data_IF_587678510629
#
_entry.id   IF_587678510629
#
_cell.length_a   1.000
_cell.length_b   1.000
_cell.length_c   1.000
_cell.angle_alpha   90.00
_cell.angle_beta   90.00
_cell.angle_gamma   90.00
#
_symmetry.space_group_name_H-M   'P 1'
#
loop_
_entity.id
_entity.type
_entity.pdbx_description
1 polymer ?
#
# COMPACT_ATOMS: atom_id res chain seq x y z
N UNK A 1 18.67 71.04 18.15
CA UNK A 1 18.53 70.68 19.87
C UNK A 1 18.08 69.56 20.27
N UNK A 2 18.39 68.12 20.23
CA UNK A 2 18.46 67.12 21.17
C UNK A 2 16.85 66.84 21.01
N UNK A 3 16.16 65.76 20.88
CA UNK A 3 16.75 64.64 21.01
C UNK A 3 15.54 63.30 20.46
N UNK A 4 15.91 61.95 19.67
CA UNK A 4 15.19 60.69 19.66
C UNK A 4 13.89 60.35 20.02
N UNK A 5 13.27 59.44 19.37
CA UNK A 5 13.83 58.26 17.86
C UNK A 5 12.71 57.73 18.26
N UNK A 6 11.53 56.43 16.96
CA UNK A 6 10.99 55.44 16.81
C UNK A 6 10.25 55.25 17.78
N UNK A 7 9.01 54.52 16.90
CA UNK A 7 8.42 53.55 17.30
C UNK A 7 7.71 53.05 15.61
N UNK A 8 8.53 52.52 14.97
CA UNK A 8 8.00 51.50 13.90
C UNK A 8 8.11 50.40 14.57
N UNK A 9 6.50 49.42 14.28
CA UNK A 9 6.55 48.21 14.20
C UNK A 9 4.94 47.24 13.90
N UNK A 10 5.21 47.10 12.48
CA UNK A 10 3.97 46.29 12.38
C UNK A 10 3.55 44.64 13.05
N UNK A 11 2.56 44.95 13.18
CA UNK A 11 1.62 43.86 14.04
C UNK A 11 1.40 42.54 13.07
N UNK A 12 1.94 41.52 12.59
CA UNK A 12 1.29 40.55 11.93
C UNK A 12 0.87 39.73 13.23
N UNK A 13 -0.47 39.51 12.29
CA UNK A 13 -1.35 38.59 12.89
C UNK A 13 -0.58 36.78 12.74
N UNK A 14 0.38 36.42 13.56
CA UNK A 14 0.57 35.13 13.30
C UNK A 14 -0.69 34.25 13.61
N UNK A 15 -1.04 33.79 12.91
CA UNK A 15 -1.83 32.35 13.35
C UNK A 15 -1.01 31.48 13.81
N UNK A 16 -0.60 31.19 14.92
CA UNK A 16 -0.54 29.69 15.39
C UNK A 16 -1.44 28.72 15.22
N UNK A 17 -1.75 27.85 13.96
CA UNK A 17 -2.13 27.00 13.63
C UNK A 17 -1.40 25.81 14.62
N UNK A 18 -2.04 25.64 15.50
CA UNK A 18 -1.89 24.38 16.78
C UNK A 18 -2.43 23.22 15.74
N UNK A 19 -1.14 22.38 14.75
CA UNK A 19 -1.02 21.18 14.27
C UNK A 19 -1.13 20.60 16.01
N UNK A 20 -2.40 20.17 16.31
CA UNK A 20 -2.64 18.92 16.84
C UNK A 20 -2.26 17.85 16.45
N UNK A 21 -0.87 17.51 16.40
CA UNK A 21 -1.46 16.38 16.37
C UNK A 21 -1.78 15.19 17.03
N UNK A 22 -2.96 14.44 16.62
CA UNK A 22 -4.20 13.77 17.44
C UNK A 22 -2.88 12.29 17.81
N UNK A 23 -2.88 12.15 18.86
CA UNK A 23 -1.93 11.47 19.48
C UNK A 23 -2.78 9.82 19.43
N UNK A 24 -2.38 9.31 18.28
CA UNK A 24 -3.48 7.96 18.21
C UNK A 24 -2.99 7.42 19.37
N UNK A 25 -3.58 6.68 20.46
CA UNK A 25 -3.64 5.73 20.86
C UNK A 25 -4.35 4.59 20.25
N UNK A 26 -3.56 3.56 20.04
CA UNK A 26 -3.47 2.31 18.30
C UNK A 26 -4.28 1.16 19.20
N UNK A 27 -5.74 1.73 19.35
CA UNK A 27 -6.79 0.84 19.77
C UNK A 27 -6.80 -0.34 18.55
N UNK A 28 -7.18 -1.51 18.68
CA UNK A 28 -7.29 -2.32 17.68
C UNK A 28 -8.65 -1.84 16.99
N UNK A 29 -8.92 -1.77 15.46
CA UNK A 29 -9.65 -1.07 15.18
C UNK A 29 -11.20 -2.47 15.03
N UNK A 30 -12.33 -1.59 14.66
CA UNK A 30 -13.72 -2.41 14.92
C UNK A 30 -13.54 -3.41 13.18
N UNK A 31 -14.37 -4.42 13.53
CA UNK A 31 -14.10 -5.16 12.32
C UNK A 31 -15.22 -4.45 11.61
N UNK A 32 -14.51 -4.94 9.66
CA UNK A 32 -15.09 -3.90 8.55
C UNK A 32 -16.12 -5.16 7.90
N UNK A 33 -17.30 -5.24 8.53
CA UNK A 33 -18.31 -6.23 8.21
C UNK A 33 -18.14 -7.53 8.89
N UNK A 34 -17.71 -8.53 8.63
CA UNK A 34 -17.11 -9.61 8.97
C UNK A 34 -15.33 -10.21 8.68
N UNK A 35 -14.88 -8.89 8.71
CA UNK A 35 -13.15 -8.98 8.38
C UNK A 35 -12.82 -8.13 9.59
N UNK A 36 -12.00 -8.73 10.49
CA UNK A 36 -11.60 -8.64 11.26
C UNK A 36 -9.94 -7.35 10.86
N UNK A 37 -10.19 -6.57 11.33
CA UNK A 37 -8.94 -5.68 11.03
C UNK A 37 -7.78 -5.34 11.85
N UNK A 38 -6.66 -6.51 11.35
CA UNK A 38 -5.57 -6.90 12.10
C UNK A 38 -4.73 -5.26 12.08
N UNK A 39 -3.93 -5.23 13.79
CA UNK A 39 -2.85 -3.79 13.33
C UNK A 39 -1.81 -4.08 12.38
N UNK A 40 -0.97 -3.21 12.26
CA UNK A 40 -1.46 -1.71 12.39
C UNK A 40 -2.36 -1.33 11.29
N UNK A 41 -3.28 -1.89 10.27
CA UNK A 41 -4.16 -1.30 9.31
C UNK A 41 -5.30 0.04 10.28
N UNK A 42 -5.75 0.80 9.73
CA UNK A 42 -6.19 1.74 10.57
C UNK A 42 -7.20 2.09 9.48
N UNK A 43 -8.88 1.85 9.96
CA UNK A 43 -10.18 2.45 9.35
C UNK A 43 -10.65 3.39 10.06
N UNK A 44 -10.69 4.23 10.77
CA UNK A 44 -11.18 5.08 11.55
C UNK A 44 -9.69 6.11 12.41
N UNK A 45 -10.05 7.47 12.83
CA UNK A 45 -9.05 8.34 13.02
C UNK A 45 -8.51 7.94 14.22
N UNK A 46 -9.30 6.78 15.56
CA UNK A 46 -8.84 6.81 16.80
C UNK A 46 -8.56 5.08 16.78
N UNK A 47 -8.16 4.42 16.10
CA UNK A 47 -8.06 3.00 15.88
C UNK A 47 -6.77 2.58 14.86
N UNK A 48 -6.41 1.87 15.53
CA UNK A 48 -4.99 1.19 14.29
C UNK A 48 -3.92 2.21 14.21
N UNK A 49 -3.11 2.41 13.39
CA UNK A 49 -1.94 3.17 12.92
C UNK A 49 -2.42 4.38 12.05
N UNK A 50 -2.85 5.34 11.94
CA UNK A 50 -2.72 6.13 10.73
C UNK A 50 -1.61 6.48 9.58
N UNK A 51 -0.92 5.94 9.92
CA UNK A 51 0.02 5.84 8.16
C UNK A 51 -0.55 4.11 8.14
N UNK A 52 -1.04 3.34 8.33
CA UNK A 52 -1.56 2.36 7.25
C UNK A 52 -2.94 2.32 7.12
N UNK A 53 -3.50 3.62 6.70
CA UNK A 53 -4.97 3.51 6.42
C UNK A 53 -5.41 2.46 5.36
N UNK A 54 -6.60 2.26 5.95
CA UNK A 54 -7.40 1.55 4.67
C UNK A 54 -8.96 1.50 5.04
N UNK A 55 -9.77 1.77 3.94
CA UNK A 55 -11.12 2.77 4.05
C UNK A 55 -11.96 1.11 4.48
N UNK A 56 -13.09 1.70 5.47
CA UNK A 56 -14.30 0.35 5.56
C UNK A 56 -15.36 0.96 4.88
N UNK A 57 -16.23 0.34 3.79
CA UNK A 57 -17.40 1.01 2.94
C UNK A 57 -17.92 -0.33 2.65
N UNK A 58 -19.08 -0.34 3.14
CA UNK A 58 -20.04 -1.08 2.84
C UNK A 58 -20.01 -2.41 3.41
N UNK A 59 -18.86 -2.62 4.47
CA UNK A 59 -18.29 -3.80 5.27
C UNK A 59 -17.59 -4.27 4.36
N UNK A 60 -17.09 -3.67 3.47
CA UNK A 60 -15.56 -4.17 3.22
C UNK A 60 -14.47 -3.09 3.05
N UNK A 61 -12.93 -4.22 3.13
CA UNK A 61 -12.02 -3.18 2.78
C UNK A 61 -11.30 -2.54 1.83
N UNK A 62 -10.77 -1.33 1.47
CA UNK A 62 -10.89 -0.86 0.41
C UNK A 62 -9.08 -0.17 0.79
N UNK A 63 -8.68 -0.31 -0.27
CA UNK A 63 -7.10 -0.04 -0.45
C UNK A 63 -7.31 1.66 -1.33
N UNK A 64 -7.09 2.83 -0.42
CA UNK A 64 -7.13 3.85 -1.62
C UNK A 64 -5.95 4.49 -2.28
N UNK A 65 -5.68 4.21 -3.39
CA UNK A 65 -4.48 4.67 -3.64
C UNK A 65 -4.40 6.29 -4.62
N UNK A 66 -3.07 6.98 -5.47
CA UNK A 66 -3.22 8.00 -5.59
C UNK A 66 -3.82 8.76 -6.97
N UNK A 67 -3.91 9.40 -7.30
CA UNK A 67 -5.38 9.85 -8.07
C UNK A 67 -6.61 9.44 -8.59
N UNK A 68 -7.15 9.61 -6.92
CA UNK A 68 -8.35 9.23 -6.70
C UNK A 68 -9.29 7.75 -7.25
N UNK A 69 -8.29 6.87 -6.99
CA UNK A 69 -8.56 5.42 -7.19
C UNK A 69 -8.39 4.56 -6.39
N UNK A 70 -9.67 3.50 -5.57
CA UNK A 70 -9.09 2.19 -4.94
C UNK A 70 -9.72 1.34 -5.22
N UNK A 71 -8.53 -0.24 -4.58
CA UNK A 71 -8.88 -0.65 -5.17
C UNK A 71 -9.59 -1.96 -3.71
N UNK A 72 -10.48 -3.09 -4.29
CA UNK A 72 -10.92 -3.83 -3.07
C UNK A 72 -10.24 -4.81 -2.47
N UNK A 73 -9.55 -4.78 -0.71
CA UNK A 73 -8.65 -5.57 -0.11
C UNK A 73 -9.44 -7.15 -0.46
N UNK A 74 -9.00 -8.04 -1.02
CA UNK A 74 -9.12 -9.35 -0.99
C UNK A 74 -8.63 -10.06 0.49
N UNK A 75 -7.35 -10.08 0.49
CA UNK A 75 -6.60 -10.74 1.36
C UNK A 75 -5.76 -9.96 2.05
N UNK A 76 -5.78 -10.41 3.83
CA UNK A 76 -4.73 -9.87 4.60
C UNK A 76 -3.99 -10.91 5.02
N UNK A 77 -2.62 -10.65 5.05
CA UNK A 77 -1.89 -11.78 5.73
C UNK A 77 -1.34 -10.56 6.80
N UNK A 78 -1.73 -10.49 8.12
CA UNK A 78 -0.50 -9.88 9.01
C UNK A 78 0.89 -10.48 9.13
N UNK A 79 0.93 -12.02 9.52
CA UNK A 79 2.25 -12.27 10.05
C UNK A 79 3.11 -11.64 8.69
N UNK A 80 3.06 -12.11 7.92
CA UNK A 80 4.01 -11.61 6.41
C UNK A 80 4.00 -9.90 5.68
N UNK A 81 3.10 -8.87 6.70
CA UNK A 81 2.86 -7.61 6.15
C UNK A 81 1.93 -7.20 4.64
N UNK A 82 1.53 -8.07 4.57
CA UNK A 82 0.99 -8.27 3.09
C UNK A 82 -0.48 -8.10 2.97
N UNK A 83 -1.02 -7.92 1.84
CA UNK A 83 -2.22 -7.76 1.74
C UNK A 83 -2.70 -7.91 0.33
N UNK A 84 -3.77 -8.30 -0.35
CA UNK A 84 -3.89 -8.41 -2.12
C UNK A 84 -5.18 -7.56 -1.96
N UNK A 85 -5.30 -6.92 -3.05
CA UNK A 85 -6.12 -5.88 -3.41
C UNK A 85 -6.50 -6.55 -4.83
N UNK A 86 -7.85 -6.16 -5.16
CA UNK A 86 -8.46 -6.96 -6.81
C UNK A 86 -7.98 -5.20 -7.97
N UNK A 87 -6.89 -6.06 -8.74
CA UNK A 87 -6.42 -5.47 -9.53
C UNK A 87 -8.08 -4.65 -10.29
N UNK A 88 -7.92 -3.62 -11.30
CA UNK A 88 -9.21 -2.54 -11.78
C UNK A 88 -10.01 -3.52 -12.73
N UNK A 89 -8.87 -4.69 -13.37
CA UNK A 89 -9.38 -5.33 -14.55
C UNK A 89 -9.40 -4.33 -15.99
N UNK A 90 -10.14 -5.15 -16.64
CA UNK A 90 -10.12 -4.24 -18.37
C UNK A 90 -11.36 -3.42 -18.15
N UNK A 91 -11.44 -2.54 -18.82
CA UNK A 91 -12.18 -1.78 -19.10
C UNK A 91 -13.22 -2.40 -20.30
N UNK A 92 -14.44 -2.22 -19.80
CA UNK A 92 -15.97 -3.01 -20.38
C UNK A 92 -15.94 -1.86 -21.34
N UNK A 93 -15.55 -1.14 -22.37
CA UNK A 93 -15.53 -0.65 -23.74
C UNK A 93 -16.74 -0.93 -24.85
N UNK A 94 -18.07 -0.48 -25.37
CA UNK A 94 -18.31 -0.73 -26.66
C UNK A 94 -17.57 -0.62 -27.88
N UNK A 95 -16.47 0.18 -27.58
CA UNK A 95 -15.46 0.24 -28.85
C UNK A 95 -13.96 -0.31 -28.49
N UNK A 96 -13.53 -1.38 -28.97
CA UNK A 96 -12.55 -2.75 -28.96
C UNK A 96 -11.60 -2.06 -28.49
N UNK A 97 -11.34 -1.19 -27.58
CA UNK A 97 -9.84 -0.73 -27.04
C UNK A 97 -9.47 -1.63 -25.55
N UNK A 98 -8.16 -2.21 -25.94
CA UNK A 98 -7.78 -2.52 -24.86
C UNK A 98 -7.41 -1.65 -24.57
N UNK A 99 -7.95 -1.77 -22.80
CA UNK A 99 -7.96 -0.74 -21.78
C UNK A 99 -8.23 -1.02 -20.17
N UNK A 100 -7.03 -0.71 -19.61
CA UNK A 100 -7.57 -0.80 -17.76
C UNK A 100 -8.94 -0.06 -17.52
N UNK A 101 -9.36 -0.16 -16.74
CA UNK A 101 -10.46 -0.10 -16.19
C UNK A 101 -9.89 1.43 -14.89
N UNK A 102 -8.90 1.12 -14.83
CA UNK A 102 -8.24 2.41 -14.46
C UNK A 102 -7.18 3.14 -14.89
N UNK A 103 -7.16 3.17 -16.51
CA UNK A 103 -6.14 3.54 -17.63
C UNK A 103 -5.88 5.34 -17.38
N UNK A 104 -7.39 6.13 -16.44
CA UNK A 104 -7.43 7.46 -16.24
C UNK A 104 -6.62 8.14 -15.28
N UNK A 105 -6.59 7.24 -14.29
CA UNK A 105 -5.42 7.03 -12.99
C UNK A 105 -4.07 6.67 -13.45
N UNK A 106 -3.86 6.02 -14.57
CA UNK A 106 -2.74 5.84 -14.97
C UNK A 106 -1.82 4.15 -14.08
N UNK A 107 -3.28 3.14 -14.40
CA UNK A 107 -3.17 2.35 -13.33
C UNK A 107 -2.71 2.57 -12.00
N UNK A 108 -2.30 1.45 -10.89
CA UNK A 108 -1.93 1.41 -9.63
C UNK A 108 -0.84 2.62 -8.97
N UNK A 109 -1.12 3.64 -8.25
CA UNK A 109 -0.37 4.05 -7.65
C UNK A 109 0.02 4.43 -6.32
N UNK A 110 0.77 3.90 -5.15
CA UNK A 110 0.38 3.78 -4.27
C UNK A 110 1.28 5.12 -4.05
N UNK A 111 0.32 6.20 -2.59
CA UNK A 111 1.39 6.95 -2.11
C UNK A 111 3.16 6.70 -1.47
N UNK A 112 4.17 7.21 -1.89
CA UNK A 112 5.60 7.12 -1.24
C UNK A 112 6.11 7.62 -0.21
N UNK A 113 4.87 8.41 0.39
CA UNK A 113 5.20 8.83 1.94
C UNK A 113 4.55 7.86 3.15
N UNK A 114 3.71 6.88 2.38
CA UNK A 114 3.11 5.99 3.59
C UNK A 114 3.91 4.91 3.25
N UNK A 115 3.98 3.40 3.81
CA UNK A 115 4.46 2.72 4.45
C UNK A 115 3.85 1.28 3.51
N UNK A 116 3.59 1.63 2.68
CA UNK A 116 3.21 -0.22 1.38
C UNK A 116 4.07 0.44 0.19
N UNK A 117 4.28 -0.61 -0.19
CA UNK A 117 5.18 -0.90 -1.60
C UNK A 117 4.23 -2.13 -2.20
N UNK A 118 3.98 -2.18 -3.92
CA UNK A 118 4.03 -3.38 -4.61
C UNK A 118 4.88 -4.35 -4.19
N UNK A 119 4.73 -5.47 -3.68
CA UNK A 119 5.86 -6.79 -3.26
C UNK A 119 6.31 -7.20 -4.66
N UNK A 120 7.60 -8.22 -4.82
CA UNK A 120 7.84 -8.60 -5.89
C UNK A 120 7.50 -9.59 -6.10
N UNK A 121 6.34 -10.41 -5.57
CA UNK A 121 5.51 -11.52 -6.12
C UNK A 121 4.56 -11.40 -7.25
N UNK A 122 4.70 -10.13 -7.84
CA UNK A 122 2.96 -10.09 -8.74
C UNK A 122 4.35 -10.09 -9.68
N UNK A 123 3.30 -10.65 -10.67
CA UNK A 123 3.10 -10.70 -12.39
C UNK A 123 1.92 -10.19 -13.15
N UNK A 124 2.65 -8.98 -13.83
CA UNK A 124 2.15 -7.87 -14.88
C UNK A 124 1.93 -8.64 -15.98
N UNK A 125 0.57 -8.69 -16.82
CA UNK A 125 0.47 -9.22 -18.15
C UNK A 125 0.25 -8.18 -18.65
N UNK A 126 1.03 -7.08 -19.31
CA UNK A 126 0.83 -6.14 -19.92
C UNK A 126 0.02 -6.74 -21.72
N UNK A 127 -1.13 -5.56 -21.95
CA UNK A 127 -1.86 -5.47 -22.82
C UNK A 127 -2.06 -4.26 -23.70
N UNK A 128 -1.92 -4.35 -25.35
CA UNK A 128 -1.94 -3.36 -25.38
C UNK A 128 -0.76 -2.26 -25.67
N UNK A 129 0.39 -3.47 -26.02
CA UNK A 129 1.56 -2.47 -26.00
C UNK A 129 1.96 -1.80 -27.01
N UNK A 130 3.15 -0.08 -26.84
CA UNK A 130 3.74 0.57 -27.89
C UNK A 130 4.80 -0.17 -28.35
N UNK A 131 5.71 -0.33 -29.51
CA UNK A 131 6.43 -0.61 -29.48
C UNK A 131 7.89 -0.49 -28.29
N UNK A 132 7.67 0.72 -27.65
CA UNK A 132 8.73 1.12 -26.95
C UNK A 132 9.17 -0.04 -25.76
N UNK A 133 8.09 -0.58 -24.98
CA UNK A 133 8.38 -1.57 -24.82
C UNK A 133 9.32 -2.86 -24.95
N UNK A 134 9.82 -2.58 -25.97
CA UNK A 134 11.28 -3.93 -26.62
C UNK A 134 12.27 -3.04 -26.26
N UNK A 135 12.38 -1.89 -25.99
CA UNK A 135 13.70 -1.55 -25.44
C UNK A 135 14.12 -1.79 -24.14
N UNK A 136 13.10 -2.19 -23.42
CA UNK A 136 12.97 -2.58 -21.79
C UNK A 136 13.15 -4.08 -21.66
N UNK A 137 13.85 -4.65 -20.47
CA UNK A 137 13.36 -5.64 -19.77
C UNK A 137 11.97 -7.00 -19.57
N UNK A 138 11.41 -6.62 -20.43
CA UNK A 138 10.28 -7.26 -20.23
C UNK A 138 10.23 -8.06 -21.23
N UNK A 139 9.31 -9.45 -21.43
CA UNK A 139 8.89 -10.48 -22.25
C UNK A 139 8.16 -10.28 -22.91
N UNK A 140 8.20 -9.76 -23.63
CA UNK A 140 7.25 -9.52 -25.52
C UNK A 140 7.53 -10.48 -26.22
N UNK A 141 8.03 -11.87 -25.94
CA UNK A 141 8.96 -12.49 -27.11
C UNK A 141 7.20 -13.09 -28.02
N UNK A 142 7.41 -14.07 -28.82
CA UNK A 142 6.36 -14.77 -29.47
C UNK A 142 5.36 -15.55 -28.70
N UNK A 143 6.55 -16.25 -27.45
CA UNK A 143 6.25 -17.26 -26.84
C UNK A 143 5.86 -16.99 -25.49
N UNK A 144 5.80 -15.55 -25.07
CA UNK A 144 5.56 -14.58 -23.70
C UNK A 144 3.77 -15.33 -23.57
N UNK A 145 4.01 -15.84 -22.05
CA UNK A 145 2.39 -15.99 -21.68
C UNK A 145 1.59 -15.17 -21.89
N UNK A 146 1.63 -13.96 -22.02
CA UNK A 146 0.89 -12.95 -22.53
C UNK A 146 0.05 -13.31 -23.47
N UNK A 147 0.20 -13.63 -24.33
CA UNK A 147 -0.36 -14.32 -25.91
C UNK A 147 -1.22 -15.27 -24.95
N UNK A 148 -1.31 -16.62 -24.18
CA UNK A 148 -1.64 -17.68 -24.19
C UNK A 148 -2.76 -16.73 -22.90
N UNK A 149 -2.47 -16.01 -22.18
CA UNK A 149 -3.64 -15.15 -21.37
C UNK A 149 -4.50 -13.92 -22.17
N UNK A 150 -4.18 -13.77 -23.46
CA UNK A 150 -5.30 -13.11 -24.31
C UNK A 150 -6.00 -13.83 -25.21
N UNK A 151 -5.58 -15.08 -25.23
CA UNK A 151 -6.07 -15.76 -26.13
C UNK A 151 -7.21 -16.62 -25.64
N UNK A 152 -6.99 -16.70 -24.06
CA UNK A 152 -7.86 -17.43 -22.99
C UNK A 152 -9.14 -16.73 -22.42
N UNK A 153 -8.61 -15.84 -22.04
CA UNK A 153 -9.48 -15.02 -21.23
C UNK A 153 -9.59 -13.61 -21.71
N UNK A 154 -8.29 -12.74 -22.31
CA UNK A 154 -8.84 -11.51 -22.47
C UNK A 154 -8.99 -11.24 -24.04
N UNK A 155 -9.52 -12.12 -24.59
CA UNK A 155 -9.48 -11.84 -26.22
C UNK A 155 -10.73 -11.76 -26.75
N UNK A 156 -11.95 -11.45 -25.62
CA UNK A 156 -13.28 -11.11 -25.93
C UNK A 156 -13.31 -9.41 -25.78
N UNK A 157 -12.24 -8.94 -24.72
CA UNK A 157 -12.20 -7.42 -24.54
C UNK A 157 -11.45 -7.08 -25.11
N UNK A 158 -10.20 -7.35 -25.97
CA UNK A 158 -9.01 -6.93 -25.97
C UNK A 158 -8.64 -7.31 -27.33
N UNK A 159 -9.20 -8.25 -28.29
CA UNK A 159 -9.04 -9.20 -29.35
C UNK A 159 -7.52 -9.46 -29.81
N UNK A 160 -7.11 -9.56 -30.75
CA UNK A 160 -5.62 -9.74 -31.41
C UNK A 160 -4.82 -8.69 -30.97
N UNK A 161 -3.80 -8.29 -30.14
CA UNK A 161 -2.67 -7.69 -30.20
C UNK A 161 -1.95 -7.42 -30.72
N UNK A 162 -1.06 -6.60 -31.27
CA UNK A 162 0.32 -7.15 -31.59
C UNK A 162 1.58 -7.19 -30.64
N UNK A 163 1.11 -6.35 -30.32
CA UNK A 163 2.25 -6.33 -28.77
C UNK A 163 1.84 -6.66 -27.25
N UNK A 164 2.32 -7.52 -26.60
CA UNK A 164 1.95 -7.82 -24.90
C UNK A 164 3.26 -8.08 -24.27
N UNK A 165 3.31 -8.19 -23.38
CA UNK A 165 4.49 -8.54 -22.60
C UNK A 165 4.05 -8.76 -21.11
N UNK A 166 5.09 -9.53 -20.58
CA UNK A 166 4.83 -10.07 -19.21
C UNK A 166 6.06 -9.53 -17.88
N UNK A 167 6.18 -9.23 -16.74
CA UNK A 167 7.25 -8.67 -16.03
C UNK A 167 6.47 -8.90 -14.62
N UNK A 168 7.73 -8.99 -13.76
CA UNK A 168 7.71 -9.33 -12.58
C UNK A 168 7.50 -8.09 -11.61
N UNK A 169 6.83 -7.43 -10.75
CA UNK A 169 6.92 -6.05 -10.07
C UNK A 169 8.31 -6.89 -9.03
N UNK A 170 8.85 -5.87 -8.65
CA UNK A 170 10.00 -5.89 -7.47
C UNK A 170 11.15 -4.68 -8.48
N UNK A 171 11.87 -4.36 -7.61
CA UNK A 171 13.17 -3.47 -8.03
C UNK A 171 12.58 -1.62 -7.93
N UNK A 172 13.71 -1.09 -7.80
CA UNK A 172 13.41 0.44 -7.53
C UNK A 172 12.28 0.93 -8.48
N UNK A 173 11.79 0.17 -9.41
CA UNK A 173 10.94 0.94 -10.67
C UNK A 173 9.73 0.87 -10.74
N UNK A 174 9.60 -0.27 -10.04
CA UNK A 174 7.94 -0.67 -9.84
C UNK A 174 7.38 -0.51 -8.43
N UNK A 175 8.49 -0.25 -7.58
CA UNK A 175 7.69 -0.24 -5.67
C UNK A 175 6.60 0.45 -5.34
N UNK A 176 6.18 1.38 -6.05
CA UNK A 176 5.04 1.94 -6.28
C UNK A 176 4.22 2.38 -7.17
N UNK A 177 4.33 1.72 -8.01
CA UNK A 177 3.35 1.88 -9.03
C UNK A 177 3.11 0.84 -10.48
N UNK A 178 2.42 0.37 -10.90
CA UNK A 178 1.53 -0.42 -11.80
C UNK A 178 1.20 0.52 -13.06
N UNK A 179 2.23 0.68 -13.98
CA UNK A 179 1.64 1.86 -14.76
C UNK A 179 0.71 1.25 -15.98
N UNK A 180 -0.97 2.45 -16.48
CA UNK A 180 -0.70 2.26 -17.53
C UNK A 180 -1.18 3.18 -18.64
N UNK A 181 -0.72 3.23 -19.45
CA UNK A 181 -0.44 4.87 -20.55
C UNK A 181 -0.43 4.18 -21.90
N UNK A 182 -0.27 4.68 -22.91
CA UNK A 182 0.02 4.68 -24.31
C UNK A 182 1.04 4.62 -24.97
N UNK A 183 2.41 4.82 -24.02
CA UNK A 183 3.80 4.98 -24.58
C UNK A 183 4.18 3.31 -23.86
N UNK A 184 3.42 2.75 -23.26
CA UNK A 184 4.01 1.90 -22.80
C UNK A 184 3.08 0.69 -23.28
N UNK A 185 1.90 -0.25 -22.12
CA UNK A 185 1.39 -0.91 -22.18
C UNK A 185 -0.51 -0.03 -21.64
N UNK A 186 -1.62 -0.26 -22.68
CA UNK A 186 -2.63 0.86 -22.00
C UNK A 186 -3.28 -0.31 -21.23
N UNK A 187 -3.20 -1.56 -21.09
CA UNK A 187 -4.05 -2.37 -20.54
C UNK A 187 -2.80 -3.48 -19.26
N UNK A 188 -3.81 -3.84 -18.78
CA UNK A 188 -3.02 -4.90 -17.78
C UNK A 188 -3.79 -5.51 -17.24
N UNK A 189 -3.08 -6.99 -16.23
CA UNK A 189 -3.88 -7.71 -15.40
C UNK A 189 -2.63 -8.18 -14.48
N UNK A 190 -2.97 -8.40 -13.37
CA UNK A 190 -1.97 -8.75 -12.36
C UNK A 190 -2.22 -9.94 -11.31
N UNK A 191 -1.13 -10.84 -11.16
CA UNK A 191 -1.11 -12.50 -10.82
C UNK A 191 -0.02 -12.14 -9.43
N UNK A 192 -0.37 -12.43 -8.57
CA UNK A 192 0.37 -12.76 -7.12
C UNK A 192 0.72 -14.07 -7.22
N UNK A 193 2.16 -14.66 -7.51
CA UNK A 193 2.74 -15.99 -7.01
C UNK A 193 2.57 -16.70 -8.38
N UNK A 194 2.49 -16.38 -9.68
CA UNK A 194 2.12 -16.03 -10.98
C UNK A 194 3.20 -17.33 -11.50
N UNK A 195 2.90 -18.89 -11.37
CA UNK A 195 3.58 -19.53 -12.38
C UNK A 195 2.87 -19.84 -13.87
N UNK A 196 3.84 -19.28 -14.46
CA UNK A 196 3.49 -18.91 -15.86
C UNK A 196 4.29 -20.71 -16.91
N UNK A 197 4.85 -21.69 -16.03
CA UNK A 197 4.66 -22.80 -16.30
C UNK A 197 3.20 -23.35 -17.16
N UNK A 198 2.17 -23.19 -16.15
CA UNK A 198 1.00 -23.59 -16.11
C UNK A 198 -0.13 -22.87 -17.16
N UNK A 199 -0.70 -24.26 -17.11
CA UNK A 199 -1.54 -23.44 -18.69
C UNK A 199 -2.59 -22.22 -17.85
N UNK A 200 -3.33 -21.09 -18.44
CA UNK A 200 -4.10 -19.64 -18.05
C UNK A 200 -5.09 -20.20 -17.33
N UNK A 201 -5.55 -22.03 -17.34
CA UNK A 201 -6.68 -21.86 -16.82
C UNK A 201 -6.88 -22.63 -14.93
N UNK A 202 -5.29 -22.49 -14.87
CA UNK A 202 -4.85 -22.62 -13.52
C UNK A 202 -4.33 -21.85 -13.31
N UNK A 203 -4.13 -20.96 -13.54
CA UNK A 203 -3.78 -19.14 -13.06
C UNK A 203 -4.77 -18.92 -11.98
N UNK A 204 -3.91 -18.29 -10.60
CA UNK A 204 -5.15 -17.51 -10.37
C UNK A 204 -5.86 -16.58 -10.26
N UNK A 205 -6.90 -15.93 -9.04
CA UNK A 205 -7.12 -15.11 -9.65
C UNK A 205 -6.68 -13.40 -9.75
N UNK A 206 -7.01 -12.85 -10.59
CA UNK A 206 -6.39 -11.57 -10.41
C UNK A 206 -6.44 -10.91 -9.21
N UNK A 207 -5.17 -9.93 -9.08
CA UNK A 207 -4.61 -10.00 -7.52
C UNK A 207 -3.27 -9.21 -7.92
N UNK A 208 -3.36 -7.81 -6.89
CA UNK A 208 -2.36 -7.23 -6.42
C UNK A 208 -1.33 -6.97 -5.01
N UNK A 209 -0.69 -8.43 -4.35
CA UNK A 209 0.19 -8.22 -3.70
C UNK A 209 0.99 -6.80 -3.29
N UNK A 210 0.35 -6.01 -1.96
CA UNK A 210 1.11 -4.73 -1.78
C UNK A 210 1.59 -5.15 0.25
N UNK A 211 2.90 -5.29 0.06
CA UNK A 211 3.74 -4.83 1.26
C UNK A 211 3.38 -3.89 2.06
N UNK A 212 3.47 -3.79 3.66
CA UNK A 212 4.20 -2.73 4.16
C UNK A 212 5.23 -3.35 5.45
N UNK A 213 5.72 -1.56 5.71
CA UNK A 213 7.03 -1.77 6.27
C UNK A 213 6.06 -1.82 7.91
N UNK A 214 6.74 -2.73 8.55
CA UNK A 214 6.37 -3.52 10.14
C UNK A 214 5.86 -2.15 10.97
N UNK A 215 5.21 -1.42 11.25
CA UNK A 215 4.99 -0.46 12.72
C UNK A 215 6.16 -0.65 13.60
N UNK A 216 6.86 0.86 14.02
CA UNK A 216 7.29 0.83 15.62
C UNK A 216 6.46 1.11 16.24
N UNK A 217 7.05 1.58 17.82
CA UNK A 217 6.28 1.83 18.62
C UNK A 217 5.44 3.14 18.38
N UNK A 218 4.45 3.47 18.76
CA UNK A 218 3.08 4.60 18.63
C UNK A 218 3.91 5.71 19.24
N UNK A 219 4.02 6.93 19.06
CA UNK A 219 4.45 8.17 19.36
C UNK A 219 3.81 8.31 20.78
N UNK A 220 4.56 9.37 21.81
CA UNK A 220 3.59 9.25 23.05
C UNK A 220 4.39 11.14 23.64
N UNK A 221 3.75 11.71 23.99
CA UNK A 221 3.67 12.98 24.89
C UNK A 221 3.64 12.69 26.11
N UNK A 222 3.10 11.73 26.85
CA UNK A 222 2.76 11.76 28.33
C UNK A 222 2.96 10.06 28.57
N UNK A 223 2.92 9.86 29.73
CA UNK A 223 2.67 8.35 30.17
C UNK A 223 1.30 7.69 30.07
N UNK A 224 0.34 8.74 30.15
CA UNK A 224 -0.97 8.26 29.56
C UNK A 224 -1.54 7.66 28.19
N UNK A 225 -0.88 8.42 27.11
CA UNK A 225 -1.13 8.32 26.19
C UNK A 225 -0.57 6.29 25.94
N UNK A 226 0.22 6.06 26.38
CA UNK A 226 1.16 4.64 26.78
C UNK A 226 0.21 3.62 27.65
N UNK A 227 -0.90 3.99 27.82
CA UNK A 227 -2.17 3.28 28.58
C UNK A 227 -2.61 2.04 28.25
N UNK A 228 -2.88 2.05 27.01
CA UNK A 228 -3.58 0.87 25.66
C UNK A 228 -2.28 -0.21 25.51
N UNK A 229 -1.05 0.07 26.02
CA UNK A 229 -0.04 -0.98 25.77
C UNK A 229 0.73 -1.43 26.71
N UNK A 230 0.14 -2.39 27.32
CA UNK A 230 0.81 -2.78 28.57
C UNK A 230 1.53 -3.04 28.48
N UNK A 231 2.93 -3.37 29.71
CA UNK A 231 4.17 -3.39 29.72
C UNK A 231 5.24 -1.91 29.06
N UNK A 232 4.77 -0.59 27.87
CA UNK A 232 5.08 0.19 27.49
C UNK A 232 5.68 1.23 28.44
N UNK A 233 6.13 2.24 28.10
CA UNK A 233 6.29 3.43 28.74
C UNK A 233 6.77 4.85 27.92
N UNK A 234 6.05 6.11 28.18
CA UNK A 234 6.78 7.12 26.75
C UNK A 234 8.19 6.99 27.41
N UNK A 235 8.94 7.22 26.98
CA UNK A 235 10.20 7.37 26.45
C UNK A 235 10.80 8.14 25.35
N UNK A 236 11.82 8.52 25.25
CA UNK A 236 12.97 9.21 23.97
C UNK A 236 13.62 7.80 23.30
N UNK A 237 13.15 7.78 21.99
CA UNK A 237 13.69 7.14 20.91
C UNK A 237 15.32 7.15 20.67
N UNK A 238 15.97 6.29 19.95
CA UNK A 238 17.29 6.48 19.28
C UNK A 238 17.36 8.74 18.40
N UNK A 239 16.31 8.62 18.22
CA UNK A 239 16.48 9.91 17.24
C UNK A 239 15.88 11.12 18.47
N UNK A 240 15.48 11.03 19.44
CA UNK A 240 14.85 12.07 20.51
C UNK A 240 13.69 12.00 20.10
N UNK A 241 12.69 11.57 19.37
CA UNK A 241 11.22 11.24 19.32
C UNK A 241 10.82 10.25 21.00
N UNK A 242 9.84 11.05 21.25
CA UNK A 242 8.99 9.95 22.36
C UNK A 242 7.77 8.83 22.10
N UNK A 243 8.15 7.89 22.42
CA UNK A 243 7.23 6.76 22.04
C UNK A 243 7.04 5.51 22.71
N UNK A 244 5.78 4.91 22.61
CA UNK A 244 5.58 4.03 23.83
C UNK A 244 6.50 2.96 23.86
N UNK A 245 7.70 2.59 24.05
CA UNK A 245 8.77 1.75 24.47
C UNK A 245 8.20 0.84 25.09
N UNK A 246 9.11 -0.58 24.63
CA UNK A 246 8.64 -1.29 25.63
C UNK A 246 9.53 -1.74 26.98
N UNK A 247 8.86 -1.67 28.30
CA UNK A 247 9.34 -1.76 29.29
C UNK A 247 10.55 -3.09 29.05
N UNK A 248 11.52 -2.99 30.05
CA UNK A 248 12.76 -4.00 30.22
C UNK A 248 12.16 -5.59 30.49
N UNK A 249 12.42 -6.01 29.85
CA UNK A 249 11.57 -7.37 29.63
C UNK A 249 10.79 -7.61 28.62
N UNK A 250 10.19 -6.88 27.86
CA UNK A 250 9.15 -7.15 26.99
C UNK A 250 9.68 -6.60 25.37
N UNK A 251 9.70 -7.15 24.47
CA UNK A 251 9.84 -6.78 23.24
C UNK A 251 8.25 -6.27 21.99
N UNK A 252 8.70 -5.49 21.78
CA UNK A 252 7.42 -4.60 20.18
C UNK A 252 7.11 -6.08 19.42
N UNK A 253 6.14 -6.24 19.73
CA UNK A 253 5.66 -7.46 18.48
C UNK A 253 4.65 -6.40 17.73
N UNK A 254 4.94 -6.35 16.35
CA UNK A 254 4.90 -5.29 15.21
C UNK A 254 3.73 -5.96 14.62
N UNK A 255 3.32 -7.03 15.04
CA UNK A 255 1.42 -7.89 14.22
C UNK A 255 0.71 -7.59 15.39
N UNK A 256 0.71 -7.66 16.17
CA UNK A 256 -0.10 -7.19 16.93
C UNK A 256 -0.18 -5.75 17.77
N UNK A 257 0.64 -5.01 17.81
CA UNK A 257 1.18 -4.12 17.86
C UNK A 257 0.89 -3.47 19.87
N UNK A 258 1.98 -4.76 20.39
CA UNK A 258 1.51 -5.04 21.90
C UNK A 258 3.27 -5.47 22.68
N UNK A 259 3.70 -5.16 23.60
CA UNK A 259 4.92 -5.16 24.37
C UNK A 259 4.84 -6.87 24.78
N UNK A 260 5.62 -8.16 24.55
CA UNK A 260 5.38 -9.23 24.58
C UNK A 260 6.57 -9.51 25.93
N UNK A 261 6.41 -10.05 26.78
CA UNK A 261 7.55 -10.87 27.66
C UNK A 261 8.90 -11.40 26.76
N UNK A 262 9.73 -10.95 26.99
CA UNK A 262 11.16 -12.46 26.21
C UNK A 262 10.61 -13.68 27.01
N UNK A 263 10.02 -14.29 26.34
CA UNK A 263 10.39 -15.66 26.53
C UNK A 263 11.25 -16.73 26.62
N UNK A 264 12.46 -16.42 27.70
CA UNK A 264 13.54 -17.11 27.75
C UNK A 264 13.39 -18.03 27.52
N UNK A 265 13.83 -18.96 26.78
CA UNK A 265 14.33 -20.18 26.38
C UNK A 265 15.23 -20.47 27.02
N UNK A 266 14.51 -21.62 28.14
CA UNK A 266 15.39 -22.13 28.78
C UNK A 266 16.41 -23.16 28.17
N UNK A 267 17.09 -22.76 27.40
CA UNK A 267 18.23 -24.21 27.08
C UNK A 267 18.76 -25.09 28.64
N UNK A 268 18.19 -25.68 28.79
CA UNK A 268 18.52 -27.24 29.50
C UNK A 268 19.76 -27.72 28.89
#
# INVERSE_FOLDING_TARGET
MNMQFTISTVLSLVTLLWRTELVSTTKPCPNCGRTVVPFPLSTEPECGDQQYKVRCEMGKLWFDALNSSSYEITLIDPPAHRLVVRPPGLANDSIKTCMAADFRSHGIQLNDTLPFNISGSNTVVGMNCSSEVLEISWNCSSNSPCHDYIRSKAMKECGSLPICCVYRTGGSVNEYKIRAREQRCSAYEVFVNLDSSMPVSKWPMPGVEIEWVPPGESMCKTSMDCQAWANSECLADQVGQRRCLCKAGFRWDPINGVCQSECKTILN
#
